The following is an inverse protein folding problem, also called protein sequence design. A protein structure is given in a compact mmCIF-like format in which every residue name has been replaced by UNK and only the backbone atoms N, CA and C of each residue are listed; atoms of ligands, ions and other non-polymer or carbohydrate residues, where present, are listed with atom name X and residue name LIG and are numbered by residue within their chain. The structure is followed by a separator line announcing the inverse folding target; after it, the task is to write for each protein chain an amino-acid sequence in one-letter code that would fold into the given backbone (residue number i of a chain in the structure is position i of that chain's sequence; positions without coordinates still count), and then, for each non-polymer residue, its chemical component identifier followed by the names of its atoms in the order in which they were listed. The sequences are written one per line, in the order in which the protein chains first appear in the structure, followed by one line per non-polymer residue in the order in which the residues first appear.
data_IF_781102793356
#
_entry.id   IF_781102793356
#
_cell.length_a   1.000
_cell.length_b   1.000
_cell.length_c   1.000
_cell.angle_alpha   90.00
_cell.angle_beta   90.00
_cell.angle_gamma   90.00
#
_symmetry.space_group_name_H-M   'P 1'
#
loop_
_entity.id
_entity.type
_entity.pdbx_description
1 polymer ?
#
# COMPACT_ATOMS: atom_id res chain seq x y z
N UNK A 1 11.25 -45.86 -8.27
CA UNK A 1 12.11 -45.19 -9.00
C UNK A 1 12.25 -43.72 -7.70
N UNK A 2 13.48 -43.37 -7.19
CA UNK A 2 13.25 -42.32 -6.62
C UNK A 2 13.38 -41.20 -7.04
N UNK A 3 12.48 -40.73 -7.67
CA UNK A 3 12.39 -39.22 -8.00
C UNK A 3 13.15 -38.61 -7.15
N UNK A 4 13.92 -38.15 -6.41
CA UNK A 4 14.41 -37.12 -6.00
C UNK A 4 14.66 -35.74 -6.54
N UNK A 5 13.33 -34.91 -6.61
CA UNK A 5 13.12 -33.58 -6.90
C UNK A 5 13.40 -32.42 -5.90
N UNK A 6 14.85 -32.61 -6.19
CA UNK A 6 15.48 -31.18 -5.07
C UNK A 6 15.23 -29.49 -6.01
N UNK A 7 15.59 -28.80 -4.36
CA UNK A 7 15.70 -27.33 -4.94
C UNK A 7 16.24 -27.09 -6.18
N UNK A 8 17.08 -26.99 -6.63
CA UNK A 8 18.00 -26.85 -7.54
C UNK A 8 17.46 -27.30 -8.91
N UNK A 9 16.45 -28.63 -9.23
CA UNK A 9 16.02 -28.86 -10.15
C UNK A 9 14.65 -27.71 -10.08
N UNK A 10 14.27 -27.47 -8.96
CA UNK A 10 12.82 -26.83 -9.15
C UNK A 10 12.95 -25.53 -9.97
N UNK A 11 14.50 -24.63 -9.34
CA UNK A 11 14.69 -23.75 -9.67
C UNK A 11 15.17 -23.24 -11.17
N UNK A 12 15.35 -24.14 -11.69
CA UNK A 12 15.66 -24.36 -12.78
C UNK A 12 14.91 -24.72 -14.21
N UNK A 13 13.91 -25.26 -13.69
CA UNK A 13 12.98 -25.63 -14.13
C UNK A 13 11.41 -24.39 -14.01
N UNK A 14 11.27 -23.37 -13.45
CA UNK A 14 10.59 -22.30 -12.92
C UNK A 14 10.27 -21.86 -13.95
N UNK A 15 11.15 -20.83 -15.27
CA UNK A 15 11.01 -20.64 -16.34
C UNK A 15 9.83 -21.42 -17.55
N UNK A 16 9.99 -22.71 -17.39
CA UNK A 16 9.18 -24.15 -17.97
C UNK A 16 8.39 -23.93 -17.55
N UNK A 17 7.97 -24.00 -16.35
CA UNK A 17 6.76 -24.52 -15.36
C UNK A 17 6.23 -22.75 -15.84
N UNK A 18 6.40 -21.73 -15.81
CA UNK A 18 5.74 -20.01 -16.07
C UNK A 18 5.49 -20.22 -17.43
N UNK A 19 6.15 -20.43 -18.59
CA UNK A 19 5.12 -20.96 -19.95
C UNK A 19 4.46 -21.92 -20.23
N UNK A 20 4.60 -22.95 -18.95
CA UNK A 20 3.45 -23.79 -19.42
C UNK A 20 2.07 -23.17 -18.71
N UNK A 21 2.05 -22.62 -17.61
CA UNK A 21 0.67 -21.89 -16.30
C UNK A 21 0.46 -21.00 -17.27
N UNK A 22 1.30 -19.83 -17.96
CA UNK A 22 0.46 -18.38 -18.12
C UNK A 22 -0.08 -18.68 -19.52
N UNK A 23 -0.39 -19.27 -20.17
CA UNK A 23 -0.76 -20.11 -21.31
C UNK A 23 -2.40 -19.37 -21.06
N UNK A 24 -2.78 -18.38 -22.41
CA UNK A 24 -3.88 -18.07 -22.12
C UNK A 24 -5.40 -19.02 -22.23
N UNK A 25 -5.46 -20.21 -21.83
CA UNK A 25 -6.18 -21.25 -22.42
C UNK A 25 -6.06 -21.89 -20.64
N UNK A 26 -5.18 -22.09 -20.17
CA UNK A 26 -4.77 -21.88 -18.63
C UNK A 26 -5.30 -20.95 -17.78
N UNK A 27 -4.76 -19.68 -18.38
CA UNK A 27 -5.74 -18.66 -17.41
C UNK A 27 -7.34 -18.31 -17.79
N UNK A 28 -7.86 -18.31 -18.88
CA UNK A 28 -9.05 -18.13 -19.15
C UNK A 28 -10.06 -19.51 -18.48
N UNK A 29 -9.34 -20.59 -18.60
CA UNK A 29 -9.84 -22.10 -17.65
C UNK A 29 -10.20 -21.36 -16.02
N UNK A 30 -8.82 -21.34 -15.55
CA UNK A 30 -8.92 -20.78 -13.91
C UNK A 30 -9.82 -19.75 -14.14
N UNK A 31 -10.09 -18.92 -14.49
CA UNK A 31 -11.40 -17.51 -14.10
C UNK A 31 -12.66 -18.02 -14.15
N UNK A 32 -13.04 -19.08 -15.09
CA UNK A 32 -14.22 -19.83 -15.32
C UNK A 32 -14.08 -20.59 -13.97
N UNK A 33 -13.21 -21.52 -14.02
CA UNK A 33 -13.72 -22.39 -12.58
C UNK A 33 -13.62 -21.57 -11.37
N UNK A 34 -13.12 -20.10 -10.98
CA UNK A 34 -12.63 -19.39 -10.03
C UNK A 34 -14.52 -18.32 -10.16
N UNK A 35 -15.11 -18.80 -10.80
CA UNK A 35 -16.52 -17.84 -11.39
C UNK A 35 -16.20 -16.06 -11.67
N UNK A 36 -15.05 -16.32 -12.22
CA UNK A 36 -14.97 -14.39 -12.10
C UNK A 36 -15.28 -14.57 -13.68
N UNK A 37 -14.94 -15.33 -14.52
CA UNK A 37 -15.52 -14.97 -16.43
C UNK A 37 -16.21 -16.45 -16.92
N UNK A 38 -16.73 -16.92 -17.20
CA UNK A 38 -18.15 -15.99 -17.36
C UNK A 38 -18.38 -15.53 -15.53
N UNK A 39 -19.25 -14.86 -15.40
CA UNK A 39 -19.49 -14.43 -13.77
C UNK A 39 -20.40 -15.62 -13.27
N UNK A 40 -20.08 -16.14 -12.36
CA UNK A 40 -20.74 -16.84 -11.62
C UNK A 40 -20.82 -16.95 -10.10
N UNK A 41 -21.97 -16.13 -9.41
CA UNK A 41 -21.91 -15.35 -7.85
C UNK A 41 -22.20 -16.63 -6.84
N UNK A 42 -22.31 -17.74 -7.65
CA UNK A 42 -22.49 -19.08 -6.77
C UNK A 42 -21.37 -19.53 -6.69
N UNK A 43 -20.24 -19.63 -7.99
CA UNK A 43 -19.16 -20.46 -7.84
C UNK A 43 -18.27 -19.36 -7.12
N UNK A 44 -18.23 -18.07 -7.21
CA UNK A 44 -17.49 -17.18 -6.71
C UNK A 44 -17.54 -17.18 -4.78
N UNK A 45 -18.96 -16.91 -4.29
CA UNK A 45 -19.09 -17.20 -3.00
C UNK A 45 -18.85 -18.05 -2.27
N UNK A 46 -18.56 -19.43 -3.35
CA UNK A 46 -18.33 -20.84 -2.70
C UNK A 46 -16.76 -20.58 -2.64
N UNK A 47 -16.05 -20.03 -3.18
CA UNK A 47 -14.52 -20.27 -3.10
C UNK A 47 -14.18 -18.67 -2.28
N UNK A 48 -15.02 -17.78 -1.98
CA UNK A 48 -14.71 -17.54 -0.93
C UNK A 48 -14.62 -17.31 -0.05
N UNK A 49 -16.18 -18.02 0.47
CA UNK A 49 -15.85 -18.77 1.98
C UNK A 49 -14.90 -19.65 2.09
N UNK A 50 -14.23 -20.72 1.30
CA UNK A 50 -13.64 -21.32 1.54
C UNK A 50 -12.20 -20.42 1.93
N UNK A 51 -11.64 -19.28 1.42
CA UNK A 51 -10.01 -18.36 1.52
C UNK A 51 -10.38 -17.77 2.56
N UNK A 52 -11.67 -17.59 3.06
CA UNK A 52 -12.30 -16.61 3.99
C UNK A 52 -12.06 -17.07 5.09
N UNK A 53 -11.78 -18.63 5.39
CA UNK A 53 -11.70 -19.20 6.72
C UNK A 53 -10.55 -18.97 7.18
N UNK A 54 -10.24 -18.39 8.77
CA UNK A 54 -8.73 -18.53 9.02
C UNK A 54 -8.27 -20.08 8.72
N UNK A 55 -6.86 -20.10 8.40
CA UNK A 55 -5.90 -21.09 8.08
C UNK A 55 -6.36 -21.68 10.16
N UNK A 56 -6.41 -23.31 10.57
CA UNK A 56 -5.97 -23.38 11.82
C UNK A 56 -4.52 -23.39 11.91
N UNK A 57 -3.62 -22.40 12.06
CA UNK A 57 -2.47 -22.58 12.71
C UNK A 57 -2.58 -22.43 14.19
N UNK A 58 -1.62 -23.49 14.12
CA UNK A 58 -1.43 -24.02 16.27
C UNK A 58 -1.47 -22.91 16.87
N UNK A 59 -1.30 -23.05 18.24
CA UNK A 59 -1.69 -22.16 19.46
C UNK A 59 -1.22 -20.64 19.42
N UNK A 60 -1.81 -19.76 18.40
CA UNK A 60 -0.47 -18.40 18.32
C UNK A 60 -1.88 -17.53 18.96
N UNK A 61 -1.55 -17.15 20.42
CA UNK A 61 -2.37 -16.14 21.19
C UNK A 61 -3.33 -15.56 20.84
N UNK A 62 -4.42 -14.99 21.13
CA UNK A 62 -5.51 -14.32 20.26
C UNK A 62 -4.71 -12.87 20.61
N UNK A 63 -3.80 -12.40 19.50
CA UNK A 63 -3.51 -11.15 19.07
C UNK A 63 -4.88 -10.12 18.46
N UNK A 64 -5.42 -9.58 19.76
CA UNK A 64 -6.57 -9.13 19.52
C UNK A 64 -5.99 -8.09 17.67
N UNK A 65 -6.66 -7.95 16.85
CA UNK A 65 -6.46 -7.11 15.71
C UNK A 65 -6.18 -5.60 16.56
N UNK A 66 -4.82 -5.37 16.56
CA UNK A 66 -4.87 -3.76 17.30
C UNK A 66 -6.05 -3.13 15.95
N UNK A 67 -6.81 -2.14 15.29
CA UNK A 67 -7.00 -1.37 14.64
C UNK A 67 -6.00 -0.33 14.26
N UNK A 68 -5.05 -0.25 13.18
CA UNK A 68 -4.31 0.77 13.03
C UNK A 68 -4.59 1.98 13.54
N UNK A 69 -4.00 2.74 14.55
CA UNK A 69 -4.04 4.03 15.18
C UNK A 69 -4.64 4.86 14.16
N UNK A 70 -5.28 5.75 13.94
CA UNK A 70 -6.11 6.60 12.93
C UNK A 70 -4.67 7.53 12.09
N UNK A 71 -4.83 7.13 10.67
CA UNK A 71 -4.20 7.93 9.40
C UNK A 71 -4.61 9.18 10.36
N UNK A 72 -3.07 10.08 10.29
CA UNK A 72 -3.28 11.52 10.73
C UNK A 72 -4.60 12.22 10.50
N UNK A 73 -5.27 13.28 11.51
CA UNK A 73 -6.19 13.95 11.41
C UNK A 73 -5.62 14.89 10.45
N UNK A 74 -6.80 15.07 9.33
CA UNK A 74 -6.29 16.36 8.50
C UNK A 74 -6.23 17.19 9.19
N UNK A 75 -5.02 18.03 8.66
CA UNK A 75 -4.93 19.31 9.42
C UNK A 75 -5.66 20.24 9.36
N UNK A 76 -6.15 20.92 9.69
CA UNK A 76 -6.87 22.42 10.14
C UNK A 76 -6.02 23.64 10.18
N UNK A 77 -5.03 23.38 11.08
CA UNK A 77 -4.36 24.49 11.01
C UNK A 77 -2.98 24.49 10.89
N UNK A 78 -2.40 25.63 10.57
CA UNK A 78 -1.01 25.96 10.00
C UNK A 78 0.32 25.03 10.59
N UNK A 79 0.30 25.19 11.61
CA UNK A 79 0.95 24.42 12.71
C UNK A 79 0.94 22.91 12.72
N UNK A 80 -0.62 22.66 12.20
CA UNK A 80 -0.79 20.86 12.10
C UNK A 80 -0.22 20.62 10.47
N UNK A 81 -0.26 21.13 10.04
CA UNK A 81 0.59 20.95 8.40
C UNK A 81 1.91 21.29 8.47
N UNK A 82 2.32 21.98 9.12
CA UNK A 82 3.87 21.93 9.25
C UNK A 82 4.38 21.11 9.89
N UNK A 83 3.68 20.56 11.26
CA UNK A 83 4.25 19.33 11.80
C UNK A 83 4.32 18.01 10.55
N UNK A 84 3.23 17.89 10.17
CA UNK A 84 3.03 17.02 9.39
C UNK A 84 4.21 16.67 8.67
N UNK A 85 4.24 18.22 7.83
CA UNK A 85 5.14 18.47 6.47
C UNK A 85 6.96 18.34 6.91
N UNK A 86 7.61 18.07 8.43
CA UNK A 86 8.10 18.20 8.97
C UNK A 86 8.38 16.42 9.02
N UNK A 87 7.63 15.78 9.80
CA UNK A 87 7.20 14.49 10.00
C UNK A 87 7.65 13.23 8.79
N UNK A 88 7.09 14.15 7.53
CA UNK A 88 7.56 13.20 6.07
C UNK A 88 8.35 13.63 5.65
N UNK A 89 9.25 14.87 6.14
CA UNK A 89 10.47 14.89 5.17
C UNK A 89 11.51 14.15 5.70
N UNK A 90 11.36 13.57 6.95
CA UNK A 90 12.87 12.58 7.30
C UNK A 90 12.50 11.34 6.40
N UNK A 91 10.94 10.85 6.81
CA UNK A 91 10.50 9.50 6.42
C UNK A 91 10.66 9.00 5.21
N UNK A 92 10.14 9.69 4.03
CA UNK A 92 9.99 9.53 2.77
C UNK A 92 11.51 9.09 1.78
N UNK A 93 12.13 10.17 2.46
CA UNK A 93 13.74 10.28 1.26
C UNK A 93 14.33 8.81 0.86
N UNK A 94 14.13 7.83 1.68
CA UNK A 94 14.94 6.72 1.92
C UNK A 94 14.19 5.42 0.39
N UNK A 95 12.58 5.42 0.08
CA UNK A 95 11.38 4.96 -0.43
C UNK A 95 11.87 5.73 -2.08
N UNK A 96 12.36 6.96 -2.32
CA UNK A 96 12.46 7.84 -3.60
C UNK A 96 13.86 7.06 -4.07
N UNK A 97 14.05 7.19 -5.30
CA UNK A 97 15.15 7.20 -6.30
C UNK A 97 15.69 8.46 -6.40
N UNK A 98 16.80 8.66 -6.91
CA UNK A 98 17.43 10.18 -6.99
C UNK A 98 17.06 11.16 -7.39
N UNK A 99 16.05 11.13 -8.56
CA UNK A 99 15.48 12.24 -9.25
C UNK A 99 14.36 12.92 -8.44
N UNK A 100 13.89 11.73 -8.02
CA UNK A 100 12.64 11.70 -6.73
C UNK A 100 12.73 12.60 -5.91
N UNK A 101 14.03 12.05 -5.05
CA UNK A 101 14.14 11.96 -4.09
C UNK A 101 14.58 13.93 -3.88
N UNK A 102 15.31 14.52 -4.81
CA UNK A 102 15.78 15.62 -4.79
C UNK A 102 14.56 16.62 -5.23
N UNK A 103 14.03 16.32 -6.41
CA UNK A 103 12.40 16.93 -6.49
C UNK A 103 11.54 17.27 -4.90
N UNK A 104 11.57 15.79 -4.79
CA UNK A 104 10.62 16.47 -3.01
C UNK A 104 11.49 17.05 -2.01
N UNK A 105 12.35 17.17 -2.12
CA UNK A 105 13.61 18.09 -1.11
C UNK A 105 13.21 19.33 -1.53
N UNK A 106 13.05 19.66 -2.79
CA UNK A 106 12.71 20.89 -3.82
C UNK A 106 11.68 21.78 -3.21
N UNK A 107 10.54 20.39 -2.95
CA UNK A 107 9.00 20.88 -2.97
C UNK A 107 9.23 20.94 -1.86
N UNK A 108 9.36 20.39 -0.37
CA UNK A 108 9.25 20.54 0.46
C UNK A 108 9.92 22.07 1.18
N UNK A 109 10.76 22.23 0.81
CA UNK A 109 11.71 23.57 1.03
C UNK A 109 10.86 24.97 0.73
N UNK A 110 9.87 24.62 -0.56
CA UNK A 110 9.22 25.48 -1.20
C UNK A 110 7.96 25.73 -0.30
N UNK A 111 7.44 24.26 -0.03
CA UNK A 111 5.89 24.70 0.83
C UNK A 111 5.95 24.88 2.35
N UNK A 112 7.29 24.76 2.48
CA UNK A 112 7.84 25.47 4.12
C UNK A 112 7.59 26.86 3.71
N UNK A 113 8.49 27.42 2.97
CA UNK A 113 8.01 29.21 2.57
C UNK A 113 6.74 29.49 2.68
N UNK A 114 5.46 29.08 1.72
CA UNK A 114 4.53 29.03 1.37
C UNK A 114 3.57 29.27 2.82
N UNK A 115 3.90 27.88 3.10
CA UNK A 115 3.44 27.68 4.88
C UNK A 115 3.19 29.05 5.84
N UNK A 116 4.91 29.44 5.70
CA UNK A 116 4.78 30.30 6.82
C UNK A 116 4.56 31.92 6.09
N UNK A 117 4.43 31.82 4.66
CA UNK A 117 3.47 33.23 4.27
C UNK A 117 2.33 33.12 4.46
N UNK A 118 1.78 32.02 4.38
CA UNK A 118 0.24 32.08 4.69
C UNK A 118 -0.31 32.10 6.24
N UNK A 119 0.67 31.71 7.24
CA UNK A 119 0.53 31.96 8.74
C UNK A 119 0.53 33.78 8.62
N UNK A 120 1.31 34.58 8.52
CA UNK A 120 1.68 35.60 8.49
C UNK A 120 0.43 36.55 7.15
N UNK A 121 0.22 35.89 6.41
CA UNK A 121 -1.54 36.63 5.90
C UNK A 121 -2.66 36.85 7.20
N UNK A 122 -2.53 35.26 7.59
CA UNK A 122 -4.31 35.04 8.59
C UNK A 122 -3.79 36.51 9.45
N UNK A 123 -2.70 36.26 10.36
CA UNK A 123 -2.03 36.88 11.52
C UNK A 123 -2.06 38.40 10.89
N UNK A 124 -2.53 38.86 9.77
CA UNK A 124 -2.29 40.61 9.61
C UNK A 124 -3.88 40.20 9.12
N UNK A 125 -5.04 39.67 8.79
CA UNK A 125 -6.24 39.78 8.50
C UNK A 125 -6.76 39.64 9.97
N UNK A 126 -6.38 39.27 10.67
CA UNK A 126 -7.00 38.85 11.97
C UNK A 126 -6.77 40.40 13.09
N UNK A 127 -5.76 40.96 12.71
CA UNK A 127 -5.20 42.12 13.32
C UNK A 127 -6.24 43.48 12.47
N UNK A 128 -6.68 43.27 11.58
CA UNK A 128 -7.77 44.00 10.51
C UNK A 128 -8.61 43.87 10.98
N UNK A 129 -8.85 43.30 11.46
CA UNK A 129 -10.75 42.77 12.01
C UNK A 129 -11.01 42.65 13.41
N UNK A 130 -9.94 43.52 14.18
CA UNK A 130 -9.71 43.80 15.59
C UNK A 130 -9.72 45.01 15.78
N UNK A 131 -9.55 46.14 14.53
CA UNK A 131 -9.90 47.46 14.34
C UNK A 131 -10.86 47.95 14.51
#
# INVERSE_FOLDING_TARGET
MDITYNLPQFMRDLPQMREQTFKESTIQSAFRKAGIWPISCKTALEKLRTYSQPTPTGPTEPTTPTLPQPIMPIPTTFQGVEQGLQRWKDRLPEAFSSPSRQSYSNWTTGASQVLATGQLQELDLQAIQQQ
#
